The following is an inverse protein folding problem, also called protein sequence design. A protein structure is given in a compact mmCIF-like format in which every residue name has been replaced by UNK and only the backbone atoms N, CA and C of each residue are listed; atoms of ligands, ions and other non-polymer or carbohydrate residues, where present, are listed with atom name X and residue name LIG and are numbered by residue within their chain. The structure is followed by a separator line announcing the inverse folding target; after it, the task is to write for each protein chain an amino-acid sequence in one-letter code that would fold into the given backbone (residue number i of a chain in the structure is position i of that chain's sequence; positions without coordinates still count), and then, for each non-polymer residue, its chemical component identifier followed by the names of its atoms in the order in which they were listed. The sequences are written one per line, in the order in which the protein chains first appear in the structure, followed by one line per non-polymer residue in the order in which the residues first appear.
data_IF_914873126942
#
_entry.id   IF_914873126942
#
_cell.length_a   1.000
_cell.length_b   1.000
_cell.length_c   1.000
_cell.angle_alpha   90.00
_cell.angle_beta   90.00
_cell.angle_gamma   90.00
#
_symmetry.space_group_name_H-M   'P 1'
#
loop_
_entity.id
_entity.type
_entity.pdbx_description
1 polymer ?
#
# COMPACT_ATOMS: atom_id res chain seq x y z
N UNK A 1 -2.14 -28.16 -0.01
CA UNK A 1 -2.58 -27.81 -1.15
C UNK A 1 -2.58 -26.10 -1.32
N UNK A 2 -2.31 -25.34 -2.12
CA UNK A 2 -1.82 -23.81 -2.16
C UNK A 2 -3.41 -23.70 -2.53
N UNK A 3 -3.99 -22.50 -1.82
CA UNK A 3 -5.14 -21.67 -2.20
C UNK A 3 -4.48 -19.85 -2.92
N UNK A 4 -5.16 -19.88 -4.00
CA UNK A 4 -5.07 -18.57 -4.32
C UNK A 4 -6.53 -17.66 -4.08
N UNK A 5 -6.26 -16.44 -3.73
CA UNK A 5 -7.22 -15.57 -3.76
C UNK A 5 -7.03 -13.85 -3.68
N UNK A 6 -7.23 -13.40 -4.43
CA UNK A 6 -7.48 -11.89 -4.95
C UNK A 6 -8.12 -11.26 -3.57
N UNK A 7 -8.04 -10.05 -3.11
CA UNK A 7 -8.16 -9.53 -1.86
C UNK A 7 -7.94 -7.63 -1.55
N UNK A 8 -8.57 -7.31 -1.87
CA UNK A 8 -8.49 -5.24 -1.32
C UNK A 8 -7.99 -5.44 0.12
N UNK A 9 -7.51 -4.42 0.40
CA UNK A 9 -7.50 -3.55 1.82
C UNK A 9 -7.18 -2.03 1.13
N UNK A 10 -8.02 -1.67 2.25
CA UNK A 10 -8.59 -0.13 2.00
C UNK A 10 -8.43 0.57 3.41
N UNK A 11 -7.60 1.77 3.56
CA UNK A 11 -7.56 3.25 4.27
C UNK A 11 -7.89 4.17 3.75
N UNK A 12 -9.00 4.95 4.66
CA UNK A 12 -9.95 6.23 4.50
C UNK A 12 -8.81 7.11 5.28
N UNK A 13 -8.62 7.98 4.90
CA UNK A 13 -7.97 9.65 5.75
C UNK A 13 -6.42 9.16 5.94
N UNK A 14 -5.42 8.80 5.15
CA UNK A 14 -4.29 8.47 5.70
C UNK A 14 -3.43 10.37 5.77
N UNK A 15 -2.74 9.71 6.95
CA UNK A 15 -2.14 11.07 7.57
C UNK A 15 -1.29 11.49 7.50
N UNK A 16 -0.38 12.15 8.83
CA UNK A 16 0.88 12.50 8.91
C UNK A 16 1.58 10.94 9.18
N UNK A 17 0.97 10.14 10.00
CA UNK A 17 1.47 9.05 10.28
C UNK A 17 1.90 7.59 9.59
N UNK A 18 3.11 7.12 9.02
CA UNK A 18 3.23 6.38 8.42
C UNK A 18 1.68 5.16 8.77
N UNK A 19 1.11 4.63 7.35
CA UNK A 19 -0.20 3.99 7.72
C UNK A 19 -0.06 2.30 6.75
N UNK A 20 0.15 1.45 7.38
CA UNK A 20 0.18 0.20 6.50
C UNK A 20 -1.51 0.33 6.22
N UNK A 21 -1.76 -0.16 4.52
CA UNK A 21 -2.87 0.15 3.72
C UNK A 21 -4.12 -0.98 4.65
N UNK A 22 -4.80 -0.55 4.85
CA UNK A 22 -5.95 -1.75 5.76
C UNK A 22 -5.21 -2.41 6.78
N UNK A 23 -4.07 -1.98 7.26
CA UNK A 23 -3.74 -2.72 8.21
C UNK A 23 -2.93 -4.05 7.76
N UNK A 24 -2.66 -4.05 6.82
CA UNK A 24 -2.14 -5.35 6.05
C UNK A 24 -0.37 -5.88 6.09
N UNK A 25 -0.31 -6.83 6.91
CA UNK A 25 0.77 -8.15 6.98
C UNK A 25 0.76 -9.19 6.37
N UNK A 26 1.88 -9.44 5.71
CA UNK A 26 1.62 -10.72 5.50
C UNK A 26 1.65 -11.80 6.05
N UNK A 27 0.59 -12.77 6.19
CA UNK A 27 0.47 -14.02 6.73
C UNK A 27 1.89 -15.22 7.17
N UNK A 28 2.14 -15.66 7.49
CA UNK A 28 3.27 -17.30 7.97
C UNK A 28 2.34 -17.91 6.95
N UNK A 29 3.56 -18.48 5.95
CA UNK A 29 3.07 -19.28 5.16
C UNK A 29 1.90 -19.48 3.97
N UNK A 30 2.05 -17.79 3.63
CA UNK A 30 1.27 -16.81 2.88
C UNK A 30 2.47 -15.97 1.93
N UNK A 31 2.09 -16.27 0.48
CA UNK A 31 2.78 -15.50 -0.28
C UNK A 31 1.76 -14.23 -0.87
N UNK A 32 2.56 -13.18 -1.08
CA UNK A 32 1.79 -12.38 -1.54
C UNK A 32 2.33 -11.27 -2.71
N UNK A 33 1.29 -10.83 -3.43
CA UNK A 33 2.24 -10.14 -4.95
C UNK A 33 0.66 -8.49 -4.70
N UNK A 34 1.25 -7.93 -4.24
CA UNK A 34 0.94 -6.35 -4.48
C UNK A 34 0.58 -6.18 -6.41
N UNK A 35 -0.59 -6.31 -6.73
CA UNK A 35 -0.92 -6.14 -7.78
C UNK A 35 -1.34 -4.70 -7.83
N UNK A 36 -1.87 -3.73 -7.38
CA UNK A 36 -2.55 -2.55 -7.53
C UNK A 36 -2.31 -1.34 -6.29
N UNK A 37 -1.78 -0.61 -6.42
CA UNK A 37 -2.37 0.42 -5.63
C UNK A 37 -2.56 1.97 -5.63
N UNK A 38 -3.72 2.72 -5.44
CA UNK A 38 -4.07 3.53 -6.00
C UNK A 38 -4.73 4.51 -4.72
N UNK A 39 -4.25 5.92 -4.75
CA UNK A 39 -4.12 6.53 -4.08
C UNK A 39 -4.99 8.20 -4.57
N UNK A 40 -6.17 8.62 -3.69
CA UNK A 40 -6.45 9.89 -4.08
C UNK A 40 -6.30 10.56 -2.58
N UNK A 41 -6.08 11.99 -3.32
CA UNK A 41 -6.35 13.21 -2.55
C UNK A 41 -7.90 13.59 -2.54
N UNK A 42 -8.24 13.37 -1.40
CA UNK A 42 -9.58 13.86 -1.34
C UNK A 42 -9.99 15.30 -0.41
N UNK A 43 -8.62 15.75 -0.56
CA UNK A 43 -8.27 17.46 0.08
C UNK A 43 -8.80 18.28 -1.44
N UNK A 44 -9.03 19.82 -0.56
CA UNK A 44 -9.55 21.19 -1.53
C UNK A 44 -7.89 21.48 -2.11
N UNK A 45 -6.80 20.83 -1.31
CA UNK A 45 -5.06 21.19 -1.84
C UNK A 45 -4.69 20.08 -2.11
N UNK A 46 -3.31 20.83 -3.09
CA UNK A 46 -2.47 19.56 -3.18
C UNK A 46 -1.62 18.77 -1.64
N UNK A 47 -1.51 17.43 -2.00
CA UNK A 47 -0.71 17.00 -1.06
C UNK A 47 0.20 16.07 -1.55
N UNK A 48 1.42 15.84 -0.63
CA UNK A 48 2.47 14.91 -0.86
C UNK A 48 2.59 13.79 -0.09
N UNK A 49 2.71 12.45 -0.89
CA UNK A 49 2.60 11.71 -0.48
C UNK A 49 4.20 10.73 -0.38
N UNK A 50 4.58 9.66 0.31
CA UNK A 50 5.30 8.70 0.02
C UNK A 50 4.86 7.32 0.28
N UNK A 51 5.28 6.33 -0.94
CA UNK A 51 4.80 4.75 -0.39
C UNK A 51 5.97 3.97 -0.09
N UNK A 52 6.11 3.45 1.35
CA UNK A 52 7.39 2.48 1.51
C UNK A 52 6.85 0.98 1.34
N UNK A 53 7.60 0.47 1.25
CA UNK A 53 7.33 -1.59 1.93
C UNK A 53 8.61 -1.48 2.87
N UNK A 54 7.80 -1.89 3.94
CA UNK A 54 8.20 -1.83 4.60
C UNK A 54 8.57 -3.66 5.11
N UNK A 55 9.79 -3.70 5.68
CA UNK A 55 10.09 -5.61 5.71
C UNK A 55 10.49 -5.99 7.03
N UNK A 56 10.21 -7.17 7.14
CA UNK A 56 10.15 -7.85 8.66
C UNK A 56 11.80 -7.67 9.41
N UNK A 57 12.85 -7.82 8.30
CA UNK A 57 13.92 -7.19 8.97
C UNK A 57 14.04 -5.86 9.25
N UNK A 58 12.86 -4.73 9.04
CA UNK A 58 13.22 -3.58 9.59
C UNK A 58 13.66 -2.45 8.47
N UNK A 59 13.61 -2.88 7.09
CA UNK A 59 13.86 -1.88 6.09
C UNK A 59 12.89 -1.07 6.16
N UNK A 60 13.09 -0.29 5.56
CA UNK A 60 12.11 0.95 4.88
C UNK A 60 13.00 1.05 3.42
N UNK A 61 11.61 0.81 2.20
CA UNK A 61 12.39 0.88 1.24
C UNK A 61 11.28 2.10 -0.10
N UNK A 62 11.35 3.25 -0.36
CA UNK A 62 10.53 3.69 -0.80
C UNK A 62 10.20 3.00 -2.71
N UNK A 63 8.78 2.99 -2.45
CA UNK A 63 8.35 3.03 -3.87
C UNK A 63 7.92 4.06 -4.58
N UNK A 64 7.69 4.97 -3.89
CA UNK A 64 7.83 6.70 -4.01
C UNK A 64 7.95 7.44 -2.90
N UNK A 65 8.31 8.58 -3.26
CA UNK A 65 8.61 9.47 -2.20
C UNK A 65 8.93 11.20 -2.36
N UNK A 66 7.62 11.67 -1.74
CA UNK A 66 7.23 12.96 -1.75
C UNK A 66 6.64 13.32 -3.28
N UNK A 67 5.85 12.40 -3.49
CA UNK A 67 4.99 12.48 -4.68
C UNK A 67 3.87 13.60 -4.24
N UNK A 68 3.75 14.29 -5.81
CA UNK A 68 2.59 15.33 -5.21
C UNK A 68 1.22 14.70 -6.04
N UNK A 69 0.37 14.88 -5.57
CA UNK A 69 -1.02 14.42 -5.58
C UNK A 69 -1.89 15.48 -5.70
N UNK A 70 -2.06 16.47 -7.07
CA UNK A 70 -3.33 17.42 -7.09
C UNK A 70 -4.59 17.20 -6.27
N UNK A 71 -5.31 18.42 -6.00
CA UNK A 71 -6.60 18.02 -5.24
C UNK A 71 -7.92 17.70 -6.22
N UNK A 72 -8.10 16.33 -5.41
CA UNK A 72 -9.17 15.51 -6.37
C UNK A 72 -8.57 14.37 -7.25
N UNK A 73 -6.66 14.74 -7.20
CA UNK A 73 -6.54 13.99 -7.98
C UNK A 73 -6.00 12.34 -7.23
N UNK A 74 -5.47 11.55 -8.80
CA UNK A 74 -5.14 10.33 -8.15
C UNK A 74 -3.58 9.40 -8.31
N UNK A 75 -3.07 9.01 -7.82
CA UNK A 75 -1.45 8.41 -8.34
C UNK A 75 -1.61 6.77 -7.96
N UNK A 76 -1.12 6.05 -8.89
CA UNK A 76 -1.06 4.62 -8.95
C UNK A 76 0.35 4.37 -9.14
N UNK A 77 0.63 4.37 -7.64
CA UNK A 77 2.06 4.02 -7.06
C UNK A 77 2.78 2.45 -7.78
N UNK A 78 1.59 1.41 -8.15
CA UNK A 78 1.72 0.48 -8.30
C UNK A 78 0.47 -0.07 -8.85
N UNK A 79 0.65 -0.70 -10.35
CA UNK A 79 -0.46 -0.93 -11.26
C UNK A 79 0.61 -1.62 -12.64
N UNK A 80 -0.60 -2.30 -13.46
CA UNK A 80 -0.28 -2.70 -14.87
C UNK A 80 1.09 -3.45 -14.54
N UNK A 81 2.08 -3.06 -15.49
CA UNK A 81 3.39 -3.80 -14.92
C UNK A 81 4.29 -3.96 -13.39
N UNK A 82 4.09 -3.12 -13.25
CA UNK A 82 4.95 -2.73 -11.56
C UNK A 82 3.83 -3.61 -10.41
N UNK A 83 4.79 -4.60 -10.20
CA UNK A 83 4.11 -5.37 -9.00
C UNK A 83 5.18 -5.84 -7.96
N UNK A 84 4.54 -5.89 -7.06
CA UNK A 84 5.36 -5.68 -5.86
C UNK A 84 5.08 -7.24 -4.52
N UNK A 85 6.44 -7.94 -5.03
CA UNK A 85 6.21 -9.25 -4.37
C UNK A 85 6.68 -8.60 -2.45
N UNK A 86 5.45 -9.61 -1.92
CA UNK A 86 5.84 -9.32 -0.42
C UNK A 86 5.52 -10.75 0.17
N UNK A 87 6.86 -10.99 1.06
CA UNK A 87 6.94 -11.75 2.32
C UNK A 87 6.74 -11.21 3.65
N UNK A 88 6.83 -12.89 4.39
CA UNK A 88 6.03 -12.39 5.72
C UNK A 88 6.26 -11.47 6.30
N UNK A 89 5.38 -10.75 6.88
CA UNK A 89 5.14 -9.13 7.51
C UNK A 89 5.63 -8.30 7.39
N UNK A 90 5.93 -8.36 5.82
CA UNK A 90 6.07 -7.18 5.33
C UNK A 90 4.88 -6.44 4.88
N UNK A 91 5.01 -4.72 5.01
CA UNK A 91 3.82 -4.41 4.99
C UNK A 91 4.06 -2.95 3.47
N UNK A 92 3.05 -2.60 3.36
CA UNK A 92 3.45 -1.33 2.38
C UNK A 92 2.51 -0.19 3.26
N UNK A 93 3.28 1.07 3.45
CA UNK A 93 2.60 1.59 4.29
C UNK A 93 3.11 3.25 3.18
N UNK A 94 1.90 4.06 3.50
CA UNK A 94 1.32 5.20 3.19
C UNK A 94 1.34 6.56 3.89
N UNK A 95 2.31 7.54 3.58
CA UNK A 95 1.95 8.28 4.79
C UNK A 95 1.80 10.17 3.58
N UNK A 96 1.17 11.00 3.84
CA UNK A 96 1.18 12.37 3.74
C UNK A 96 1.56 13.12 4.35
N UNK A 97 1.41 14.13 3.66
CA UNK A 97 1.90 15.94 4.38
C UNK A 97 0.78 16.22 5.19
N UNK A 98 0.02 15.63 5.09
CA UNK A 98 -1.64 17.01 5.79
C UNK A 98 -2.39 15.58 6.44
N UNK A 99 -2.65 16.02 7.03
CA UNK A 99 -3.80 14.99 7.88
C UNK A 99 -5.10 14.64 6.96
N UNK A 100 -5.51 13.76 7.30
CA UNK A 100 -7.00 13.02 6.70
C UNK A 100 -7.59 13.64 5.48
N UNK A 101 -5.94 13.11 4.75
CA UNK A 101 -6.12 13.43 2.98
C UNK A 101 -6.03 12.42 2.16
N UNK A 102 -5.38 11.53 2.54
CA UNK A 102 -5.80 10.24 1.25
C UNK A 102 -6.41 8.95 1.81
N UNK A 103 -7.19 8.72 0.49
CA UNK A 103 -7.67 7.44 0.52
C UNK A 103 -7.00 6.62 -0.15
N UNK A 104 -6.75 4.88 -0.18
CA UNK A 104 -6.07 4.45 -0.29
C UNK A 104 -6.44 2.58 -1.07
N UNK A 105 -6.47 2.18 -1.63
CA UNK A 105 -6.92 1.06 -2.16
C UNK A 105 -5.64 0.09 -2.40
N UNK A 106 -5.75 -0.51 -1.69
CA UNK A 106 -4.43 -1.93 -2.31
C UNK A 106 -4.89 -3.18 -2.36
N UNK A 107 -4.78 -3.47 -3.53
CA UNK A 107 -5.26 -5.62 -4.38
C UNK A 107 -3.97 -6.23 -4.43
N UNK A 108 -4.28 -6.78 -4.05
CA UNK A 108 -3.15 -8.58 -3.69
C UNK A 108 -3.67 -9.51 -4.39
N UNK A 109 -2.89 -10.38 -4.18
CA UNK A 109 -2.99 -11.47 -4.55
C UNK A 109 -2.35 -12.67 -3.71
N UNK A 110 -3.19 -13.29 -2.87
CA UNK A 110 -2.45 -14.04 -1.96
C UNK A 110 -2.57 -15.33 -2.18
N UNK A 111 -1.40 -16.23 -1.97
CA UNK A 111 -1.54 -17.47 -2.42
C UNK A 111 -1.19 -18.24 -1.32
N UNK A 112 -1.46 -19.17 -0.94
CA UNK A 112 -1.69 -19.74 1.14
C UNK A 112 -1.24 -21.07 0.68
N UNK A 113 0.24 -21.07 1.16
CA UNK A 113 0.32 -22.94 0.93
C UNK A 113 0.60 -23.49 2.40
N UNK A 114 -0.05 -22.97 3.56
CA UNK A 114 -0.09 -23.45 4.66
C UNK A 114 -0.94 -24.97 5.23
N UNK A 115 -1.16 -25.80 3.81
CA UNK A 115 -1.85 -26.89 4.42
C UNK A 115 -0.88 -28.00 4.10
#
# INVERSE_FOLDING_TARGET
MATNTFKRKISAGIGTTATAVGGYSVLLDVQTTAIGLALANVTASQVTVSVTLNTQAGDTIHIIKDAPIPSGGALIPIGGDQKVVMEHNDEIKVVSDTASSVDAILSILEIDTST
#
